data_IF_490390540619
#
_entry.id   IF_490390540619
#
_cell.length_a   1.000
_cell.length_b   1.000
_cell.length_c   1.000
_cell.angle_alpha   90.00
_cell.angle_beta   90.00
_cell.angle_gamma   90.00
#
_symmetry.space_group_name_H-M   'P 1'
#
loop_
_entity.id
_entity.type
_entity.pdbx_description
1 polymer ?
#
# COMPACT_ATOMS: atom_id res chain seq x y z
N UNK A 1 -12.14 5.38 -63.07
CA UNK A 1 -11.98 3.73 -62.02
C UNK A 1 -11.69 4.58 -60.73
N UNK A 2 -12.89 4.66 -59.96
CA UNK A 2 -12.54 5.27 -58.78
C UNK A 2 -11.78 4.59 -57.44
N UNK A 3 -11.52 5.39 -56.33
CA UNK A 3 -10.40 5.19 -55.20
C UNK A 3 -11.16 3.92 -54.88
N UNK A 4 -12.63 3.96 -54.39
CA UNK A 4 -13.08 3.42 -53.80
C UNK A 4 -13.71 1.57 -54.60
N UNK A 5 -12.94 1.58 -55.93
CA UNK A 5 -13.02 0.04 -56.21
C UNK A 5 -11.86 -0.44 -55.90
N UNK A 6 -10.34 0.19 -55.63
CA UNK A 6 -9.72 -0.33 -55.51
C UNK A 6 -9.25 -0.92 -54.24
N UNK A 7 -10.03 -0.08 -52.61
CA UNK A 7 -10.16 -0.63 -51.29
C UNK A 7 -11.19 -1.75 -51.58
N UNK A 8 -12.06 -1.60 -52.00
CA UNK A 8 -12.95 -3.13 -52.19
C UNK A 8 -12.08 -4.70 -52.88
N UNK A 9 -11.41 -4.17 -53.59
CA UNK A 9 -10.23 -4.84 -54.17
C UNK A 9 -9.65 -5.33 -52.88
N UNK A 10 -9.14 -4.44 -52.38
CA UNK A 10 -7.49 -4.51 -51.88
C UNK A 10 -7.75 -5.74 -50.28
N UNK A 11 -9.62 -5.22 -50.03
CA UNK A 11 -10.18 -6.22 -48.80
C UNK A 11 -11.13 -7.47 -48.89
N UNK A 12 -11.24 -7.53 -50.42
CA UNK A 12 -11.27 -9.31 -51.05
C UNK A 12 -10.31 -9.64 -50.74
N UNK A 13 -9.25 -9.14 -51.41
CA UNK A 13 -8.08 -10.87 -51.39
C UNK A 13 -7.24 -10.89 -50.35
N UNK A 14 -7.48 -9.81 -49.12
CA UNK A 14 -7.32 -10.25 -47.81
C UNK A 14 -8.03 -11.08 -47.16
N UNK A 15 -9.49 -11.52 -47.77
CA UNK A 15 -10.35 -12.21 -46.81
C UNK A 15 -10.22 -13.84 -47.51
N UNK A 16 -9.25 -13.98 -48.14
CA UNK A 16 -9.06 -15.48 -49.06
C UNK A 16 -7.91 -16.00 -48.47
N UNK A 17 -7.25 -15.44 -47.73
CA UNK A 17 -5.69 -16.04 -47.07
C UNK A 17 -6.30 -16.93 -45.71
N UNK A 18 -7.45 -16.78 -44.75
CA UNK A 18 -7.61 -17.36 -43.82
C UNK A 18 -7.86 -19.30 -43.84
N UNK A 19 -6.40 -19.73 -44.07
CA UNK A 19 -6.63 -21.27 -44.55
C UNK A 19 -7.45 -22.30 -43.32
N UNK A 20 -8.16 -22.69 -43.39
CA UNK A 20 -8.92 -23.52 -42.65
C UNK A 20 -8.20 -23.80 -41.45
N UNK A 21 -8.83 -23.32 -40.13
CA UNK A 21 -8.62 -23.22 -38.32
C UNK A 21 -8.99 -24.64 -38.14
N UNK A 22 -8.24 -25.18 -37.52
CA UNK A 22 -8.17 -26.37 -36.76
C UNK A 22 -9.15 -26.66 -35.92
N UNK A 23 -9.82 -28.18 -36.24
CA UNK A 23 -10.92 -27.94 -35.48
C UNK A 23 -10.66 -28.53 -33.85
N UNK A 24 -11.03 -28.31 -33.11
CA UNK A 24 -11.32 -28.13 -31.74
C UNK A 24 -12.38 -28.43 -31.15
N UNK A 25 -12.73 -29.81 -31.51
CA UNK A 25 -13.56 -30.26 -30.37
C UNK A 25 -12.96 -31.90 -29.93
N UNK A 26 -13.03 -32.99 -28.92
CA UNK A 26 -13.99 -32.58 -27.73
C UNK A 26 -12.99 -32.92 -26.74
N UNK A 27 -12.07 -32.17 -25.67
CA UNK A 27 -11.77 -31.95 -24.56
C UNK A 27 -12.32 -31.92 -23.32
N UNK A 28 -13.47 -30.86 -23.33
CA UNK A 28 -14.10 -30.06 -22.49
C UNK A 28 -15.57 -30.33 -21.93
N UNK A 29 -15.38 -31.55 -21.79
CA UNK A 29 -16.89 -32.10 -21.09
C UNK A 29 -16.75 -33.34 -19.93
N UNK A 30 -15.72 -32.91 -19.20
CA UNK A 30 -16.02 -33.59 -17.64
C UNK A 30 -15.38 -32.79 -16.37
N UNK A 31 -16.13 -31.81 -16.28
CA UNK A 31 -15.82 -32.04 -14.53
C UNK A 31 -17.55 -30.95 -14.37
N UNK A 32 -18.27 -32.06 -13.90
CA UNK A 32 -20.11 -31.14 -13.54
C UNK A 32 -19.84 -31.39 -12.10
N UNK A 33 -20.69 -30.41 -11.79
CA UNK A 33 -22.24 -30.55 -11.36
C UNK A 33 -21.97 -31.22 -10.01
N UNK A 34 -21.99 -30.23 -8.94
CA UNK A 34 -22.58 -30.36 -7.71
C UNK A 34 -23.43 -28.82 -7.43
N UNK A 35 -24.24 -28.14 -7.60
CA UNK A 35 -25.22 -27.09 -6.95
C UNK A 35 -26.48 -27.87 -6.82
N UNK A 36 -26.57 -27.77 -5.47
CA UNK A 36 -27.51 -28.26 -4.04
C UNK A 36 -28.50 -27.34 -3.82
N UNK A 37 -29.56 -27.50 -4.95
CA UNK A 37 -31.39 -27.07 -4.52
C UNK A 37 -31.26 -25.89 -3.99
N UNK A 38 -32.01 -25.13 -4.40
CA UNK A 38 -33.02 -24.55 -4.05
C UNK A 38 -34.16 -24.90 -3.38
N UNK A 39 -34.69 -24.92 -2.30
CA UNK A 39 -36.15 -25.60 -1.71
C UNK A 39 -36.78 -24.02 -1.58
N UNK A 40 -37.95 -24.54 -2.51
CA UNK A 40 -39.03 -23.39 -2.54
C UNK A 40 -40.53 -23.49 -1.37
N UNK A 41 -40.30 -22.40 -0.56
CA UNK A 41 -41.49 -22.51 0.25
C UNK A 41 -42.53 -20.99 -0.04
N UNK A 42 -43.91 -21.03 -0.37
CA UNK A 42 -44.62 -19.79 -0.94
C UNK A 42 -45.63 -19.42 0.41
N UNK A 43 -45.44 -18.32 0.23
CA UNK A 43 -47.01 -17.38 0.91
C UNK A 43 -47.17 -17.00 2.36
N UNK A 44 -47.12 -16.25 2.85
CA UNK A 44 -48.36 -15.29 3.43
C UNK A 44 -48.10 -13.84 3.49
N UNK A 45 -48.75 -12.86 3.14
CA UNK A 45 -49.07 -11.59 3.46
C UNK A 45 -47.90 -10.67 4.41
N UNK A 46 -47.57 -9.34 3.91
CA UNK A 46 -48.10 -8.29 4.24
C UNK A 46 -47.50 -6.87 3.87
N UNK A 47 -48.46 -6.13 2.88
CA UNK A 47 -48.21 -4.80 2.54
C UNK A 47 -47.49 -3.96 2.70
N UNK A 48 -47.04 -3.83 1.88
CA UNK A 48 -46.49 -1.63 1.53
C UNK A 48 -45.18 -0.70 2.76
N UNK A 49 -44.03 -0.47 1.69
CA UNK A 49 -43.94 0.97 2.27
C UNK A 49 -42.64 0.89 1.30
N UNK A 50 -42.65 1.82 0.07
CA UNK A 50 -41.68 2.25 -0.93
C UNK A 50 -40.62 2.97 0.20
N UNK A 51 -38.95 2.69 0.46
CA UNK A 51 -38.00 3.47 0.41
C UNK A 51 -36.97 2.41 -0.48
N UNK A 52 -36.71 3.28 -1.28
CA UNK A 52 -34.94 3.28 -2.20
C UNK A 52 -34.34 4.03 -1.01
N UNK A 53 -33.48 3.39 -0.28
CA UNK A 53 -32.04 3.50 0.28
C UNK A 53 -31.17 2.62 -0.24
N UNK A 54 -30.71 4.17 -1.06
CA UNK A 54 -28.95 4.16 -1.60
C UNK A 54 -28.33 3.64 -0.20
N UNK A 55 -27.93 2.13 -0.01
CA UNK A 55 -27.23 2.07 0.67
C UNK A 55 -25.76 1.95 0.42
N UNK A 56 -25.17 3.47 0.79
CA UNK A 56 -23.90 3.83 0.77
C UNK A 56 -23.28 2.73 2.18
N UNK A 57 -22.30 2.18 2.17
CA UNK A 57 -21.70 1.19 3.80
C UNK A 57 -21.28 2.42 3.75
N UNK A 58 -21.65 3.27 4.53
CA UNK A 58 -20.90 4.70 5.44
C UNK A 58 -19.80 3.62 6.31
N UNK A 59 -18.62 2.87 6.12
CA UNK A 59 -17.54 2.43 6.80
C UNK A 59 -17.75 3.73 7.73
N UNK A 60 -17.96 2.92 9.30
CA UNK A 60 -17.04 3.64 10.66
C UNK A 60 -16.15 4.25 10.35
N UNK A 61 -15.49 5.27 9.90
CA UNK A 61 -14.40 5.19 9.92
C UNK A 61 -13.87 6.01 11.63
N UNK A 62 -13.10 5.25 11.84
CA UNK A 62 -12.41 5.57 13.19
C UNK A 62 -11.91 6.43 13.11
N UNK A 63 -11.50 7.60 14.09
CA UNK A 63 -10.92 8.77 13.91
C UNK A 63 -8.96 8.46 14.30
N UNK A 64 -8.85 8.16 12.96
CA UNK A 64 -7.27 7.98 12.62
C UNK A 64 -6.59 9.37 13.33
N UNK A 65 -5.55 9.50 14.05
CA UNK A 65 -4.73 10.54 14.69
C UNK A 65 -3.68 10.91 13.41
N UNK A 66 -3.07 11.73 12.61
CA UNK A 66 -2.07 11.66 11.96
C UNK A 66 -1.86 13.58 11.88
N UNK A 67 -1.14 14.58 12.18
CA UNK A 67 -1.56 15.92 12.20
C UNK A 67 -2.25 17.29 11.69
N UNK A 68 -2.39 18.19 11.57
CA UNK A 68 -2.02 19.38 11.44
C UNK A 68 -2.16 20.10 9.96
N UNK A 69 -3.26 20.17 9.20
CA UNK A 69 -3.33 21.75 8.30
C UNK A 69 -2.15 22.31 7.88
N UNK A 70 -1.51 21.65 6.79
CA UNK A 70 -1.05 22.39 5.81
C UNK A 70 -2.04 22.14 4.24
N UNK A 71 -1.81 21.93 3.22
CA UNK A 71 -2.60 21.62 2.39
C UNK A 71 -1.92 20.15 2.20
N UNK A 72 -1.46 18.89 2.57
CA UNK A 72 -1.16 17.76 2.93
C UNK A 72 -1.85 17.41 1.50
N UNK A 73 -0.66 16.83 0.31
CA UNK A 73 -1.05 16.38 -0.81
C UNK A 73 -2.29 15.24 -0.99
N UNK A 74 -3.45 15.80 -1.41
CA UNK A 74 -4.32 15.06 -1.22
C UNK A 74 -4.48 13.88 -2.46
N UNK A 75 -4.29 12.19 -2.04
CA UNK A 75 -4.41 11.77 -3.29
C UNK A 75 -5.63 11.22 -3.58
N UNK A 76 -6.14 10.60 -4.91
CA UNK A 76 -7.00 10.48 -5.53
C UNK A 76 -6.97 9.20 -6.47
N UNK A 77 -8.40 8.45 -6.66
CA UNK A 77 -8.26 7.90 -7.17
C UNK A 77 -8.08 7.76 -8.63
N UNK A 78 -7.93 8.69 -8.92
CA UNK A 78 -7.23 9.56 -10.68
C UNK A 78 -6.24 9.19 -10.84
N UNK A 79 -5.37 9.18 -9.46
CA UNK A 79 -4.00 9.63 -9.60
C UNK A 79 -2.94 8.49 -11.19
N UNK A 80 -2.21 8.84 -11.70
CA UNK A 80 -1.39 7.97 -12.21
C UNK A 80 -0.57 6.63 -11.38
N UNK A 81 -1.24 5.85 -11.76
CA UNK A 81 -0.20 4.14 -10.88
C UNK A 81 1.27 4.44 -12.04
N UNK A 82 0.99 4.84 -12.97
CA UNK A 82 2.72 4.72 -13.60
C UNK A 82 3.03 6.25 -14.05
N UNK A 83 3.25 7.26 -13.23
CA UNK A 83 3.78 8.40 -13.51
C UNK A 83 4.85 9.01 -14.48
N UNK A 84 4.76 9.62 -15.20
CA UNK A 84 6.13 10.21 -16.02
C UNK A 84 7.71 10.19 -15.33
N UNK A 85 7.64 10.66 -14.16
CA UNK A 85 8.44 10.79 -13.28
C UNK A 85 8.40 9.49 -12.35
N UNK A 86 8.28 8.63 -12.89
CA UNK A 86 8.69 7.39 -12.20
C UNK A 86 10.30 7.25 -12.31
N UNK A 87 10.83 6.67 -11.43
CA UNK A 87 12.52 6.47 -11.82
C UNK A 87 12.75 5.38 -12.60
N UNK A 88 13.29 5.74 -14.03
CA UNK A 88 13.45 4.28 -14.52
C UNK A 88 15.17 3.60 -14.24
N UNK A 89 15.68 4.02 -13.52
CA UNK A 89 16.59 3.12 -12.82
C UNK A 89 17.11 3.04 -11.53
N UNK A 90 15.05 2.71 -11.48
CA UNK A 90 15.12 1.70 -10.32
C UNK A 90 14.51 0.77 -10.28
N UNK A 91 15.03 -0.62 -9.72
CA UNK A 91 14.65 -1.59 -9.96
C UNK A 91 13.48 -2.20 -9.42
N UNK A 92 13.09 -1.42 -8.62
CA UNK A 92 11.30 -1.00 -8.04
C UNK A 92 10.72 -0.99 -9.53
N UNK A 93 9.60 -2.08 -9.74
CA UNK A 93 8.63 -1.35 -11.03
C UNK A 93 7.75 -0.74 -10.40
N UNK A 94 7.06 0.12 -11.50
CA UNK A 94 5.82 0.81 -11.16
C UNK A 94 4.90 0.26 -10.46
N UNK A 95 3.66 0.29 -9.78
CA UNK A 95 2.61 -0.45 -9.51
C UNK A 95 1.72 -0.61 -10.57
N UNK A 96 1.23 -2.25 -10.83
CA UNK A 96 -0.05 -2.20 -11.66
C UNK A 96 -1.06 -2.57 -11.39
N UNK A 97 -0.96 -2.36 -9.64
CA UNK A 97 -2.49 -2.31 -9.02
C UNK A 97 -2.73 -0.92 -8.54
N UNK A 98 -4.20 -0.67 -8.30
CA UNK A 98 -4.87 -0.16 -7.93
C UNK A 98 -5.44 -0.61 -6.59
N UNK A 99 -5.16 0.09 -5.11
CA UNK A 99 -6.15 0.01 -4.07
C UNK A 99 -6.47 0.81 -3.74
N UNK A 100 -7.73 0.73 -2.96
CA UNK A 100 -8.58 1.85 -2.51
C UNK A 100 -8.04 2.51 -1.77
N UNK A 101 -8.41 4.41 -2.53
CA UNK A 101 -7.90 5.49 -1.71
C UNK A 101 -8.96 5.87 0.25
N UNK A 102 -8.25 5.66 0.51
CA UNK A 102 -9.36 6.47 1.97
C UNK A 102 -9.12 7.85 2.95
N UNK A 103 -10.21 8.22 2.76
CA UNK A 103 -9.97 9.72 3.46
C UNK A 103 -9.60 9.79 4.63
N UNK A 104 -8.26 10.27 5.03
CA UNK A 104 -8.05 10.69 6.93
C UNK A 104 -8.39 11.69 6.88
N UNK A 105 -9.00 12.14 8.31
CA UNK A 105 -9.48 13.53 8.94
C UNK A 105 -7.51 14.25 9.10
N UNK A 106 -7.29 15.03 8.66
CA UNK A 106 -6.29 15.81 9.53
C UNK A 106 -6.27 16.07 10.57
N UNK A 107 -4.76 15.79 11.50
CA UNK A 107 -5.20 15.86 13.05
C UNK A 107 -4.26 17.17 12.90
N UNK A 108 -3.81 17.53 14.47
CA UNK A 108 -3.38 18.44 14.77
C UNK A 108 -1.47 19.05 14.99
N UNK A 109 -0.82 18.36 14.15
CA UNK A 109 0.34 18.58 13.67
C UNK A 109 0.98 17.45 11.95
N UNK A 110 0.38 18.77 11.23
CA UNK A 110 1.03 18.35 9.91
C UNK A 110 1.56 19.59 8.84
N UNK A 111 1.46 20.52 9.71
CA UNK A 111 1.54 21.63 9.32
C UNK A 111 3.16 22.12 8.48
N UNK A 112 3.71 21.04 9.18
CA UNK A 112 5.35 21.22 8.70
C UNK A 112 5.96 20.33 7.76
N UNK A 113 5.11 19.88 7.00
CA UNK A 113 5.77 18.54 5.61
C UNK A 113 5.87 19.71 4.26
N UNK A 114 6.54 19.54 3.93
CA UNK A 114 8.15 19.77 3.04
C UNK A 114 6.54 19.64 1.94
N UNK A 115 6.33 21.21 0.80
CA UNK A 115 5.92 21.17 -0.46
C UNK A 115 6.28 20.28 -1.54
N UNK A 116 5.77 19.32 -2.09
CA UNK A 116 6.10 18.57 -3.10
C UNK A 116 5.26 18.96 -4.18
N UNK A 117 6.36 18.78 -5.15
CA UNK A 117 5.77 19.06 -6.88
C UNK A 117 4.60 18.17 -6.77
N UNK A 118 4.20 18.58 -8.62
CA UNK A 118 3.16 17.35 -8.66
C UNK A 118 4.01 16.34 -9.24
N UNK A 119 4.97 15.97 -9.79
CA UNK A 119 5.68 15.02 -9.68
C UNK A 119 5.68 14.34 -9.03
N UNK A 120 6.32 14.96 -7.80
CA UNK A 120 6.76 14.59 -6.85
C UNK A 120 5.51 13.74 -6.06
N UNK A 121 4.36 14.45 -6.02
CA UNK A 121 3.27 13.75 -5.20
C UNK A 121 2.70 12.43 -6.13
N UNK A 122 2.71 12.81 -7.59
CA UNK A 122 2.20 11.01 -8.15
C UNK A 122 3.34 10.18 -7.79
N UNK A 123 4.62 10.47 -8.09
CA UNK A 123 5.73 9.42 -7.47
C UNK A 123 5.20 8.52 -6.56
N UNK A 124 5.36 10.05 -5.29
CA UNK A 124 4.98 9.11 -3.89
C UNK A 124 3.65 8.57 -3.77
N UNK A 125 2.83 9.24 -4.49
CA UNK A 125 1.50 8.16 -4.80
C UNK A 125 1.61 6.49 -5.20
N UNK A 126 2.24 6.77 -6.76
CA UNK A 126 2.75 5.38 -7.22
C UNK A 126 3.69 4.84 -6.21
N UNK A 127 4.44 4.92 -5.77
CA UNK A 127 5.40 4.07 -4.11
C UNK A 127 4.11 3.91 -3.10
N UNK A 128 3.09 4.76 -2.81
CA UNK A 128 2.40 3.95 -1.93
C UNK A 128 1.90 2.66 -2.43
N UNK A 129 1.14 2.55 -3.90
CA UNK A 129 0.45 1.97 -4.42
C UNK A 129 1.18 0.56 -4.17
N UNK A 130 2.43 0.93 -4.64
CA UNK A 130 3.54 -0.59 -4.52
C UNK A 130 3.65 -0.81 -3.49
N UNK A 131 3.88 -0.13 -2.40
CA UNK A 131 4.28 -0.40 -1.35
C UNK A 131 2.85 -1.20 -0.58
N UNK A 132 1.63 -1.19 -0.79
CA UNK A 132 0.51 -1.61 -0.74
C UNK A 132 0.13 -3.30 -1.29
N UNK A 133 0.80 -3.23 -2.53
CA UNK A 133 0.71 -4.87 -3.02
C UNK A 133 1.74 -5.11 -2.88
N UNK A 134 3.09 -4.73 -2.75
CA UNK A 134 4.13 -5.90 -1.57
C UNK A 134 3.80 -6.34 -0.53
N UNK A 135 3.45 -5.40 0.50
CA UNK A 135 2.47 -5.59 1.90
C UNK A 135 1.27 -6.60 1.37
N UNK A 136 0.88 -6.69 0.60
CA UNK A 136 -0.73 -7.38 0.01
C UNK A 136 -0.37 -8.63 0.10
N UNK A 137 1.02 -9.10 -0.32
CA UNK A 137 1.34 -10.12 -1.03
C UNK A 137 2.17 -11.02 0.10
N UNK A 138 3.02 -10.27 1.21
CA UNK A 138 3.73 -10.42 2.04
C UNK A 138 2.77 -10.83 3.58
N UNK A 139 2.35 -10.03 3.47
CA UNK A 139 1.40 -9.95 4.78
C UNK A 139 0.45 -11.41 4.63
N UNK A 140 0.10 -11.79 6.01
CA UNK A 140 -1.16 -12.51 6.15
C UNK A 140 -2.40 -12.32 5.56
N UNK A 141 -3.35 -13.29 4.90
CA UNK A 141 -4.14 -13.22 4.26
C UNK A 141 -5.56 -12.63 5.22
N UNK A 142 -5.66 -12.72 6.72
CA UNK A 142 -6.23 -13.21 7.51
C UNK A 142 -6.43 -11.59 8.12
N UNK A 143 -5.72 -10.48 7.97
CA UNK A 143 -5.53 -8.83 7.88
C UNK A 143 -6.36 -8.49 6.90
N UNK A 144 -6.85 -9.17 5.61
CA UNK A 144 -8.34 -8.39 4.49
C UNK A 144 -7.04 -7.80 3.77
N UNK A 145 -7.79 -6.89 3.20
CA UNK A 145 -7.75 -5.94 1.66
C UNK A 145 -7.08 -4.47 2.22
N UNK A 146 -5.93 -3.92 2.04
CA UNK A 146 -5.32 -3.10 1.58
C UNK A 146 -5.59 -1.87 1.15
N UNK A 147 -5.76 -0.84 1.71
CA UNK A 147 -5.94 0.59 1.67
C UNK A 147 -5.19 1.69 1.79
N UNK A 148 -5.12 2.47 0.93
CA UNK A 148 -4.00 4.26 0.64
C UNK A 148 -4.86 4.83 1.24
N UNK A 149 -4.39 5.27 2.77
CA UNK A 149 -5.15 7.39 2.94
C UNK A 149 -4.20 8.19 2.01
N UNK A 150 -4.71 8.88 1.67
CA UNK A 150 -5.51 9.91 1.36
C UNK A 150 -4.30 11.34 1.35
N UNK A 151 -3.40 11.38 2.71
CA UNK A 151 -2.88 12.30 3.42
C UNK A 151 -1.37 11.93 4.43
N UNK A 152 -1.47 10.84 4.28
CA UNK A 152 -0.28 10.25 5.20
C UNK A 152 0.51 9.99 4.18
N UNK A 153 2.14 10.03 4.38
CA UNK A 153 2.13 10.05 3.39
C UNK A 153 3.30 8.25 3.64
N UNK A 154 3.67 8.23 4.33
CA UNK A 154 3.70 6.55 4.56
C UNK A 154 3.08 5.65 5.74
N UNK A 155 1.91 5.81 5.84
CA UNK A 155 0.98 4.81 6.22
C UNK A 155 0.17 4.71 5.36
N UNK A 156 0.34 2.94 5.50
CA UNK A 156 -1.21 2.47 4.94
C UNK A 156 -2.46 1.92 5.91
N UNK A 157 -3.25 1.24 5.60
CA UNK A 157 -4.30 0.64 6.18
C UNK A 157 -4.56 -0.75 5.82
N UNK A 158 -4.63 -1.67 6.43
CA UNK A 158 -4.81 -3.11 5.99
C UNK A 158 -6.34 -3.36 7.33
N UNK A 159 -7.23 -4.32 6.46
CA UNK A 159 -8.53 -4.76 7.21
C UNK A 159 -9.64 -5.25 6.82
N UNK A 160 -10.15 -5.83 7.07
CA UNK A 160 -11.48 -6.42 6.47
C UNK A 160 -12.92 -5.21 7.07
N UNK A 161 -14.31 -5.48 6.58
CA UNK A 161 -15.55 -5.25 7.31
C UNK A 161 -15.57 -4.38 8.81
N UNK A 162 -15.34 -5.50 9.49
CA UNK A 162 -15.13 -5.76 11.07
C UNK A 162 -13.96 -4.93 11.91
N UNK A 163 -12.88 -4.91 11.00
CA UNK A 163 -11.76 -4.43 11.98
C UNK A 163 -10.40 -3.87 10.83
N UNK A 164 -9.61 -3.26 11.33
CA UNK A 164 -8.84 -2.38 10.59
C UNK A 164 -7.52 -2.21 11.29
N UNK A 165 -6.56 -2.25 10.76
CA UNK A 165 -4.72 -2.42 11.56
C UNK A 165 -4.08 -1.03 10.10
N UNK A 166 -3.59 -0.23 11.31
CA UNK A 166 -2.31 0.59 10.50
C UNK A 166 -1.09 -0.05 10.47
N UNK A 167 -0.51 -0.13 9.03
CA UNK A 167 0.90 -0.05 8.75
C UNK A 167 1.50 0.92 8.68
N UNK A 168 2.89 0.86 9.52
CA UNK A 168 3.95 2.29 9.18
C UNK A 168 5.17 1.85 8.87
N UNK A 169 5.49 2.63 7.33
CA UNK A 169 6.75 2.12 6.85
C UNK A 169 7.61 3.46 7.03
N UNK A 170 7.96 4.11 7.58
CA UNK A 170 8.60 5.07 7.91
C UNK A 170 10.35 4.61 7.22
N UNK A 171 10.72 5.32 6.45
CA UNK A 171 12.46 5.52 6.26
C UNK A 171 12.40 7.13 6.44
N UNK A 172 13.63 7.22 7.26
CA UNK A 172 14.24 8.91 7.23
C UNK A 172 15.65 8.80 7.22
N UNK A 173 16.05 9.87 6.62
CA UNK A 173 17.51 9.94 5.98
C UNK A 173 18.13 10.15 7.99
N UNK A 174 19.68 9.60 7.80
CA UNK A 174 20.41 9.95 9.14
C UNK A 174 20.00 9.48 10.11
N UNK A 175 21.46 9.38 10.98
CA UNK A 175 21.21 8.31 11.92
C UNK A 175 21.48 6.85 12.07
N UNK A 176 22.60 6.49 12.73
CA UNK A 176 22.76 5.28 13.51
C UNK A 176 22.20 5.13 14.36
N UNK A 177 20.85 4.41 14.27
CA UNK A 177 20.83 4.03 15.30
C UNK A 177 20.92 2.57 15.73
N UNK A 178 21.08 2.33 16.89
CA UNK A 178 21.94 0.95 17.41
C UNK A 178 21.08 0.17 16.76
N UNK A 179 21.47 -1.12 16.45
CA UNK A 179 21.42 -2.03 15.90
C UNK A 179 20.55 -2.81 17.12
N UNK A 180 19.21 -2.84 16.90
CA UNK A 180 18.29 -3.70 18.42
C UNK A 180 18.64 -5.03 18.57
N UNK A 181 19.68 -5.47 19.44
CA UNK A 181 19.40 -6.81 19.68
C UNK A 181 19.07 -7.59 20.59
N UNK A 182 17.80 -8.46 20.53
CA UNK A 182 17.02 -9.05 21.21
C UNK A 182 17.57 -9.65 22.54
N UNK A 183 19.19 -10.33 22.24
CA UNK A 183 19.56 -10.84 23.95
C UNK A 183 18.65 -12.25 23.84
N UNK A 184 18.48 -11.94 25.08
CA UNK A 184 17.51 -13.05 25.62
C UNK A 184 16.00 -12.45 26.34
N UNK A 185 15.36 -11.57 25.64
CA UNK A 185 14.11 -11.13 25.01
C UNK A 185 13.23 -11.87 24.54
N UNK A 186 12.61 -12.67 25.14
CA UNK A 186 11.42 -13.68 24.39
C UNK A 186 10.47 -12.92 23.65
N UNK A 187 10.39 -11.80 24.03
CA UNK A 187 9.36 -10.95 23.27
C UNK A 187 9.99 -9.89 21.70
N UNK A 188 11.00 -10.56 21.52
CA UNK A 188 11.79 -10.38 20.33
C UNK A 188 12.54 -11.29 19.35
N UNK A 189 12.51 -10.68 18.06
CA UNK A 189 13.17 -11.56 17.27
C UNK A 189 13.69 -11.39 16.77
N UNK A 190 15.62 -11.43 16.35
CA UNK A 190 16.15 -11.20 15.68
C UNK A 190 16.30 -11.91 14.35
N UNK A 191 16.90 -11.35 13.49
CA UNK A 191 16.87 -11.25 12.10
C UNK A 191 17.70 -10.66 11.28
N UNK A 192 17.85 -11.20 9.90
CA UNK A 192 18.78 -10.73 8.52
C UNK A 192 18.34 -10.16 7.34
N UNK A 193 18.35 -9.18 6.86
CA UNK A 193 17.77 -8.79 5.46
C UNK A 193 18.51 -10.08 4.62
N UNK A 194 17.73 -9.42 3.30
CA UNK A 194 19.06 -10.06 2.10
C UNK A 194 20.77 -9.82 1.69
N UNK A 195 20.52 -8.04 2.51
CA UNK A 195 21.72 -7.47 2.16
C UNK A 195 23.03 -7.58 3.54
N UNK A 196 22.49 -8.95 4.65
CA UNK A 196 22.98 -8.70 5.39
C UNK A 196 22.79 -7.64 6.52
N UNK A 197 22.20 -6.85 6.58
CA UNK A 197 21.60 -6.21 7.67
C UNK A 197 20.79 -6.85 8.73
N UNK A 198 20.95 -6.70 9.99
CA UNK A 198 20.47 -7.13 10.81
C UNK A 198 19.24 -6.24 11.65
N UNK A 199 18.60 -6.95 11.59
CA UNK A 199 17.10 -6.53 12.27
C UNK A 199 16.57 -7.37 13.28
N UNK A 200 15.52 -7.00 13.94
CA UNK A 200 14.73 -7.08 15.22
C UNK A 200 13.39 -6.80 14.89
N UNK A 201 12.47 -8.03 15.56
CA UNK A 201 11.37 -7.22 15.78
C UNK A 201 10.94 -7.48 17.23
N UNK A 202 10.42 -6.48 18.10
CA UNK A 202 9.72 -6.63 19.17
C UNK A 202 8.10 -6.42 19.13
N UNK A 203 7.83 -7.30 20.34
CA UNK A 203 6.46 -7.50 20.40
C UNK A 203 6.22 -6.64 22.04
N UNK A 204 5.21 -5.93 21.76
CA UNK A 204 4.90 -5.48 23.06
C UNK A 204 3.43 -4.78 22.59
N UNK A 205 3.24 -3.85 24.09
CA UNK A 205 1.93 -3.62 24.42
C UNK A 205 2.93 -1.55 24.27
N UNK A 206 1.98 -0.97 22.69
CA UNK A 206 2.41 0.41 22.58
C UNK A 206 1.16 0.87 22.28
N UNK A 207 0.40 2.09 22.73
CA UNK A 207 -0.88 2.94 21.78
C UNK A 207 0.38 3.19 20.59
N UNK A 208 -0.47 3.03 19.65
CA UNK A 208 -0.13 3.93 18.35
C UNK A 208 0.78 5.47 18.85
N UNK A 209 1.68 6.13 18.02
CA UNK A 209 2.08 7.37 18.46
C UNK A 209 0.74 8.35 18.17
N UNK A 210 1.00 9.21 19.16
CA UNK A 210 -0.51 10.24 19.30
C UNK A 210 -1.63 9.88 19.27
N UNK A 211 -2.18 8.88 19.99
CA UNK A 211 -3.52 8.41 19.51
C UNK A 211 -4.50 8.50 20.82
N UNK A 212 -4.03 8.83 22.04
CA UNK A 212 -4.54 8.51 23.21
C UNK A 212 -5.70 7.50 23.95
N UNK A 213 -5.43 6.25 22.80
CA UNK A 213 -6.15 5.13 23.35
C UNK A 213 -5.31 3.99 23.79
N UNK A 214 -5.37 3.40 24.09
CA UNK A 214 -5.07 1.86 25.57
C UNK A 214 -4.13 1.53 24.64
N UNK A 215 -2.97 1.22 24.87
CA UNK A 215 -2.29 -0.03 24.53
C UNK A 215 -2.51 -1.25 23.64
N UNK A 216 -2.81 -1.42 22.22
CA UNK A 216 -2.57 -2.69 21.92
C UNK A 216 -1.34 -3.41 22.25
N UNK A 217 -1.67 -4.89 21.09
CA UNK A 217 -0.12 -5.65 21.12
C UNK A 217 -0.03 -5.01 19.65
N UNK A 218 1.42 -4.47 19.46
CA UNK A 218 2.13 -4.14 18.77
C UNK A 218 3.27 -5.20 18.23
N UNK A 219 3.42 -5.23 17.00
CA UNK A 219 4.86 -5.63 16.30
C UNK A 219 5.62 -4.72 15.38
N UNK A 220 6.55 -4.21 15.72
CA UNK A 220 7.06 -3.50 15.04
C UNK A 220 8.89 -3.45 15.32
N UNK A 221 9.49 -3.39 14.29
CA UNK A 221 11.30 -3.70 14.01
C UNK A 221 11.51 -1.82 13.53
N UNK A 222 12.97 -1.94 14.75
CA UNK A 222 13.48 -0.63 14.52
C UNK A 222 14.84 -1.06 13.85
N UNK A 223 15.36 -0.60 12.83
CA UNK A 223 16.75 -0.59 12.36
C UNK A 223 17.24 0.18 11.31
N UNK A 224 18.42 0.35 11.16
CA UNK A 224 19.18 0.89 10.36
C UNK A 224 19.32 0.02 8.39
N UNK A 225 19.04 1.04 7.61
CA UNK A 225 19.20 0.07 6.85
C UNK A 225 20.10 1.40 5.73
N UNK A 226 21.24 0.96 5.05
CA UNK A 226 22.07 2.14 4.31
C UNK A 226 21.54 3.47 4.37
N UNK A 227 22.63 3.93 5.93
CA UNK A 227 22.22 5.09 6.41
C UNK A 227 21.14 5.53 6.48
N UNK A 228 20.06 5.16 6.43
CA UNK A 228 18.54 5.47 7.11
C UNK A 228 17.77 4.71 8.15
N UNK A 229 17.34 5.60 9.27
CA UNK A 229 16.24 4.74 10.15
C UNK A 229 15.25 4.33 9.12
N UNK A 230 14.97 2.61 9.58
CA UNK A 230 13.65 2.50 9.33
C UNK A 230 13.02 1.74 10.44
N UNK A 231 11.46 2.61 10.34
CA UNK A 231 10.49 1.96 11.98
C UNK A 231 9.29 1.08 10.46
N UNK A 232 8.79 -0.15 10.99
CA UNK A 232 7.77 -0.91 10.24
C UNK A 232 7.53 -1.57 11.26
N UNK A 233 5.90 -1.36 10.96
CA UNK A 233 5.43 -2.48 11.99
C UNK A 233 3.28 -2.13 12.20
N UNK A 234 2.94 -2.74 12.69
CA UNK A 234 1.39 -3.07 12.50
C UNK A 234 0.70 -2.68 13.65
N UNK A 235 -0.32 -2.36 13.67
CA UNK A 235 -0.71 -1.54 14.43
C UNK A 235 -2.33 -1.96 14.87
N UNK A 236 -3.02 -2.49 16.13
CA UNK A 236 -4.47 -2.07 16.05
C UNK A 236 -4.85 -0.73 15.94
N UNK A 237 -6.16 -0.18 15.33
CA UNK A 237 -6.57 1.06 15.10
C UNK A 237 -7.60 0.93 16.50
N UNK A 238 -7.84 -0.48 16.90
CA UNK A 238 -8.69 -0.05 18.07
C UNK A 238 -8.05 -1.39 19.31
N UNK A 239 -8.45 -1.30 20.50
CA UNK A 239 -8.26 -2.23 22.11
C UNK A 239 -8.10 -3.79 21.31
N UNK A 240 -7.07 -4.39 20.62
CA UNK A 240 -7.23 -5.45 19.91
C UNK A 240 -5.57 -6.24 19.57
N UNK A 241 -5.70 -7.74 19.37
CA UNK A 241 -4.91 -8.59 19.28
C UNK A 241 -4.29 -8.28 17.91
N UNK A 242 -2.81 -7.87 17.20
CA UNK A 242 -2.73 -7.94 15.86
C UNK A 242 -2.95 -9.97 15.59
N UNK A 243 -3.81 -9.73 14.47
CA UNK A 243 -3.90 -11.45 13.93
C UNK A 243 -2.66 -11.99 13.29
N UNK A 244 -1.13 -11.26 13.46
CA UNK A 244 0.09 -11.92 12.78
C UNK A 244 0.74 -11.76 14.11
N UNK A 245 1.50 -12.63 13.81
CA UNK A 245 2.58 -12.67 14.91
C UNK A 245 3.88 -12.36 14.63
N UNK A 246 4.63 -11.59 15.52
CA UNK A 246 6.35 -11.41 15.11
C UNK A 246 7.24 -11.92 14.47
N UNK A 247 6.90 -13.60 14.15
CA UNK A 247 7.68 -14.20 13.09
C UNK A 247 7.30 -14.00 11.45
N UNK A 248 5.78 -13.71 11.66
CA UNK A 248 5.71 -13.16 10.17
C UNK A 248 5.58 -11.78 9.76
N UNK A 249 5.86 -10.99 10.71
CA UNK A 249 6.38 -9.86 10.56
C UNK A 249 7.86 -9.73 10.27
N UNK A 250 8.75 -10.41 10.87
CA UNK A 250 9.76 -10.52 10.67
C UNK A 250 10.20 -10.68 9.13
N UNK A 251 9.61 -12.39 8.85
CA UNK A 251 9.64 -12.80 7.65
C UNK A 251 9.22 -11.51 6.32
N UNK A 252 8.20 -10.65 7.17
CA UNK A 252 7.77 -9.58 5.62
C UNK A 252 9.22 -8.91 5.67
N UNK A 253 10.41 -8.80 6.69
CA UNK A 253 11.31 -7.64 6.54
C UNK A 253 12.40 -8.41 5.43
N UNK A 254 12.23 -9.61 6.17
CA UNK A 254 13.63 -10.47 5.54
C UNK A 254 13.35 -10.46 4.14
N UNK A 255 11.97 -10.77 3.46
CA UNK A 255 11.68 -10.59 2.02
C UNK A 255 12.33 -9.76 1.08
N UNK A 256 12.85 -10.13 0.00
CA UNK A 256 13.22 -9.32 -0.77
C UNK A 256 12.94 -8.19 -1.58
N UNK A 257 11.37 -8.65 -1.56
CA UNK A 257 10.11 -7.92 -2.26
C UNK A 257 10.28 -6.72 -1.35
N UNK A 258 10.39 -6.41 0.13
CA UNK A 258 10.45 -5.24 1.22
C UNK A 258 11.57 -4.62 0.37
N UNK A 259 13.12 -5.07 0.68
CA UNK A 259 14.14 -4.88 0.72
C UNK A 259 14.15 -3.88 -0.51
N UNK A 260 13.65 -3.90 -1.62
CA UNK A 260 13.02 -3.36 -3.11
C UNK A 260 12.29 -1.90 -2.33
N UNK A 261 11.43 -1.84 -1.39
CA UNK A 261 10.43 -0.72 -0.98
C UNK A 261 11.60 0.22 -0.51
N UNK A 262 12.35 -0.44 0.69
CA UNK A 262 13.56 0.53 1.25
C UNK A 262 14.89 0.90 0.44
N UNK A 263 15.07 -0.11 -0.38
CA UNK A 263 16.06 0.82 -1.46
C UNK A 263 15.39 2.16 -2.49
N UNK A 264 14.15 2.02 -2.51
CA UNK A 264 13.42 3.32 -3.22
C UNK A 264 13.09 4.20 -2.46
N UNK A 265 13.16 3.93 -1.08
CA UNK A 265 12.66 4.99 0.09
C UNK A 265 14.26 5.67 0.07
N UNK A 266 15.22 4.79 0.80
CA UNK A 266 16.55 5.38 0.70
C UNK A 266 17.04 6.54 -0.52
N UNK A 267 16.86 5.89 -1.97
CA UNK A 267 16.95 6.70 -2.99
C UNK A 267 15.97 8.25 -2.90
N UNK A 268 15.19 8.13 -2.67
CA UNK A 268 14.08 9.44 -2.43
C UNK A 268 13.67 9.70 -1.40
N UNK A 269 14.77 10.27 -0.63
CA UNK A 269 14.09 10.52 0.95
C UNK A 269 13.34 11.48 1.10
N UNK A 270 13.36 12.91 -0.20
CA UNK A 270 12.65 13.55 -0.16
C UNK A 270 11.06 12.92 -0.19
N UNK A 271 10.55 12.41 -1.03
CA UNK A 271 9.32 11.99 -1.08
C UNK A 271 9.35 11.09 0.37
N UNK A 272 9.69 10.64 1.23
CA UNK A 272 9.11 9.72 2.05
C UNK A 272 9.63 10.61 3.66
N UNK A 273 9.68 12.16 3.49
CA UNK A 273 9.81 12.96 4.80
C UNK A 273 8.46 12.99 5.72
N UNK A 274 8.24 12.48 6.38
CA UNK A 274 6.90 12.51 7.47
C UNK A 274 7.12 13.91 7.99
N UNK A 275 7.97 14.88 8.07
CA UNK A 275 7.83 16.41 9.00
C UNK A 275 7.88 15.65 10.44
N UNK A 276 8.07 14.90 11.15
CA UNK A 276 8.27 14.15 12.02
C UNK A 276 9.81 14.13 12.89
N UNK A 277 10.29 14.98 12.52
CA UNK A 277 12.34 15.48 12.83
C UNK A 277 12.02 16.65 13.55
N UNK A 278 12.20 17.00 14.63
CA UNK A 278 13.28 18.40 15.57
C UNK A 278 14.14 18.09 14.92
N UNK A 279 14.70 18.24 13.28
CA UNK A 279 16.06 18.82 13.28
C UNK A 279 16.05 20.06 12.87
N UNK A 280 17.01 20.73 13.59
CA UNK A 280 17.17 22.54 13.72
C UNK A 280 18.16 22.98 12.10
N UNK A 281 16.88 23.15 11.31
CA UNK A 281 18.05 23.92 10.15
C UNK A 281 19.27 23.07 9.45
N UNK A 282 19.17 22.40 8.40
CA UNK A 282 20.00 22.26 7.55
C UNK A 282 19.34 22.59 6.65
N UNK A 283 19.78 23.20 5.39
CA UNK A 283 19.53 23.76 4.42
C UNK A 283 19.88 22.68 3.47
N UNK A 284 18.28 22.21 2.17
CA UNK A 284 19.27 21.04 1.63
C UNK A 284 20.21 21.83 0.26
N UNK A 285 21.29 21.69 0.14
CA UNK A 285 21.87 22.66 -1.03
C UNK A 285 21.00 22.35 -2.61
N UNK A 286 20.44 23.74 -3.35
CA UNK A 286 20.60 23.99 -4.53
C UNK A 286 21.33 22.89 -5.67
N UNK A 287 21.05 22.38 -6.39
CA UNK A 287 21.65 21.65 -7.20
C UNK A 287 21.94 22.12 -8.40
N UNK A 288 21.42 23.47 -8.26
CA UNK A 288 21.74 24.50 -9.77
C UNK A 288 22.80 25.62 -9.67
N UNK A 289 23.52 25.49 -8.82
CA UNK A 289 24.60 26.61 -8.31
C UNK A 289 26.16 25.79 -8.75
N UNK A 290 26.35 24.83 -9.67
CA UNK A 290 27.60 24.26 -9.73
C UNK A 290 27.65 25.03 -11.21
N UNK A 291 27.91 26.13 -12.07
CA UNK A 291 28.04 26.12 -13.27
C UNK A 291 29.07 27.24 -13.38
N UNK A 292 29.58 28.54 -12.56
CA UNK A 292 30.12 29.45 -12.68
C UNK A 292 31.87 29.36 -12.60
#
# INVERSE_FOLDING_TARGET
>A
MHQEDRVRLLLAEAADDLGPTPDLAPGALRAGKRAVVAGRFRTAGISIAAAVAVLTPAALVAPWPGGSSGPAAQYTQSMPLFPAAWPSDSPLEAPTTAYPVVHVKPTKDEGDRPVLTDDQRQVQYAFKQKAADVLQQLLPAVLGTMKVPDRDVMSLQVGTDSRTYAITLRVDPGGDIPTLDCGTNPSCLNGTMPDGTRVAVSSGSAAPPGSGVNAGTVHQAFFSYKGSNVIFGVFPADDGSLPISAQQLLAVITDQRFAGLLDFAVRYPALMHSGYGNTPGEAVPDPAASHS
#
